data_IF_472293383909
#
_entry.id   IF_472293383909
#
_cell.length_a   1.000
_cell.length_b   1.000
_cell.length_c   1.000
_cell.angle_alpha   90.00
_cell.angle_beta   90.00
_cell.angle_gamma   90.00
#
_symmetry.space_group_name_H-M   'P 1'
#
loop_
_entity.id
_entity.type
_entity.pdbx_description
1 polymer ?
#
# COMPACT_ATOMS: atom_id res chain seq x y z
N UNK A 1 6.87 -11.79 13.95
CA UNK A 1 5.56 -10.93 13.62
C UNK A 1 5.07 -12.28 12.53
N UNK A 2 4.02 -12.68 13.34
CA UNK A 2 3.07 -13.96 12.42
C UNK A 2 2.64 -13.25 11.14
N UNK A 3 2.69 -14.51 10.59
CA UNK A 3 2.35 -14.50 8.94
C UNK A 3 1.41 -13.89 8.86
N UNK A 4 0.62 -14.20 9.29
CA UNK A 4 -0.77 -13.10 9.33
C UNK A 4 -0.86 -11.55 9.52
N UNK A 5 -0.36 -11.03 10.58
CA UNK A 5 0.12 -9.79 10.17
C UNK A 5 0.65 -8.62 9.62
N UNK A 6 1.79 -9.63 8.71
CA UNK A 6 2.24 -8.76 7.58
C UNK A 6 1.20 -8.96 6.11
N UNK A 7 0.16 -9.79 5.86
CA UNK A 7 -0.81 -9.72 5.56
C UNK A 7 -1.71 -9.06 5.49
N UNK A 8 -2.07 -8.90 6.45
CA UNK A 8 -2.88 -7.85 7.09
C UNK A 8 -2.57 -6.36 7.29
N UNK A 9 -1.31 -6.04 7.35
CA UNK A 9 -0.84 -4.70 7.12
C UNK A 9 -0.77 -4.06 5.82
N UNK A 10 -0.34 -5.27 5.10
CA UNK A 10 -0.63 -4.92 3.41
C UNK A 10 -1.51 -4.49 2.92
N UNK A 11 -2.45 -5.61 3.43
CA UNK A 11 -3.54 -5.70 2.83
C UNK A 11 -4.34 -3.85 3.33
N UNK A 12 -4.25 -3.87 4.74
CA UNK A 12 -4.64 -2.75 5.40
C UNK A 12 -4.55 -1.00 4.46
N UNK A 13 -2.60 -1.09 4.15
CA UNK A 13 -2.02 -0.31 3.65
C UNK A 13 -2.67 -0.20 2.42
N UNK A 14 -3.12 -1.19 1.31
CA UNK A 14 -3.50 -0.96 -0.02
C UNK A 14 -4.74 -0.85 0.19
N UNK A 15 -5.92 -0.58 1.22
CA UNK A 15 -7.88 -0.71 1.46
C UNK A 15 -7.43 1.11 1.58
N UNK A 16 -6.74 1.59 2.97
CA UNK A 16 -6.45 3.18 3.03
C UNK A 16 -5.99 3.99 2.45
N UNK A 17 -4.62 3.74 1.44
CA UNK A 17 -4.16 4.68 1.13
C UNK A 17 -3.48 4.47 -0.42
N UNK A 18 -3.79 2.75 -0.95
CA UNK A 18 -3.42 2.46 -2.34
C UNK A 18 -4.47 2.93 -3.42
N UNK A 19 -5.69 2.18 -2.64
CA UNK A 19 -7.08 2.56 -3.57
C UNK A 19 -7.37 3.68 -3.80
N UNK A 20 -7.42 4.85 -2.92
CA UNK A 20 -8.02 6.12 -2.33
C UNK A 20 -6.64 7.10 -3.24
N UNK A 21 -5.30 6.31 -3.00
CA UNK A 21 -4.43 6.98 -3.24
C UNK A 21 -4.41 7.10 -5.15
N UNK A 22 -4.62 5.89 -5.42
CA UNK A 22 -4.82 5.91 -6.73
C UNK A 22 -5.64 6.91 -7.65
N UNK A 23 -7.09 6.82 -7.13
CA UNK A 23 -8.48 7.61 -7.48
C UNK A 23 -7.72 8.82 -7.96
N UNK A 24 -6.95 9.17 -6.49
CA UNK A 24 -6.57 10.61 -6.15
C UNK A 24 -5.35 11.21 -7.24
N UNK A 25 -4.13 10.47 -7.75
CA UNK A 25 -3.38 10.36 -8.87
C UNK A 25 -3.90 10.86 -10.43
N UNK A 26 -5.09 10.07 -10.36
CA UNK A 26 -5.63 9.81 -12.09
C UNK A 26 -6.55 11.12 -11.49
N UNK A 27 -7.51 12.02 -10.60
CA UNK A 27 -8.01 12.96 -10.60
C UNK A 27 -6.93 14.19 -10.68
N UNK A 28 -5.98 14.22 -10.05
CA UNK A 28 -5.16 14.97 -9.29
C UNK A 28 -4.15 15.29 -11.00
N UNK A 29 -4.13 14.12 -11.36
CA UNK A 29 -3.15 14.64 -13.08
C UNK A 29 -4.61 15.39 -14.25
N UNK A 30 -5.97 14.69 -13.92
CA UNK A 30 -6.88 15.42 -15.07
C UNK A 30 -7.04 16.65 -14.52
N UNK A 31 -6.60 17.17 -13.34
CA UNK A 31 -6.76 18.54 -12.72
C UNK A 31 -5.54 19.54 -13.22
N UNK A 32 -4.55 18.92 -13.27
CA UNK A 32 -3.10 19.61 -13.55
C UNK A 32 -3.13 20.15 -14.87
N UNK A 33 -3.51 18.85 -15.81
CA UNK A 33 -3.62 19.28 -16.64
C UNK A 33 -4.93 20.20 -17.67
N UNK A 34 -5.57 20.63 -16.42
CA UNK A 34 -6.63 22.03 -17.06
C UNK A 34 -8.25 21.24 -16.99
N UNK A 35 -7.92 19.63 -16.71
CA UNK A 35 -9.58 19.01 -17.40
C UNK A 35 -10.44 18.91 -15.75
N UNK A 36 -9.58 19.56 -15.04
CA UNK A 36 -10.54 18.87 -13.58
C UNK A 36 -11.89 20.24 -13.49
N UNK A 37 -12.60 19.19 -12.84
CA UNK A 37 -13.99 20.09 -12.78
C UNK A 37 -14.83 19.10 -11.56
N UNK A 38 -15.33 19.81 -10.58
CA UNK A 38 -16.02 19.23 -9.21
C UNK A 38 -17.42 20.15 -9.28
N UNK A 39 -18.16 19.68 -9.13
CA UNK A 39 -19.56 20.33 -8.88
C UNK A 39 -19.63 21.37 -10.12
N UNK A 40 -19.69 21.02 -11.39
CA UNK A 40 -19.67 22.04 -12.69
C UNK A 40 -18.32 23.21 -12.69
N UNK A 41 -17.24 23.45 -11.86
CA UNK A 41 -17.18 24.35 -11.59
C UNK A 41 -15.20 23.82 -12.20
N UNK A 42 -14.47 24.83 -13.03
CA UNK A 42 -13.59 24.25 -13.13
C UNK A 42 -12.49 24.55 -12.01
N UNK A 43 -11.53 23.28 -11.69
CA UNK A 43 -10.17 23.44 -10.48
C UNK A 43 -9.23 24.11 -10.86
N UNK A 44 -8.20 24.75 -10.45
CA UNK A 44 -7.12 25.29 -10.75
C UNK A 44 -6.33 24.03 -10.71
N UNK A 45 -5.23 24.53 -11.68
CA UNK A 45 -4.07 23.26 -12.14
C UNK A 45 -3.26 23.25 -10.83
N UNK A 46 -3.11 24.20 -10.31
CA UNK A 46 -2.73 24.12 -8.77
C UNK A 46 -3.14 23.36 -8.01
N UNK A 47 -5.11 22.74 -7.47
CA UNK A 47 -5.25 22.16 -6.91
C UNK A 47 -4.84 20.23 -7.48
N UNK A 48 -4.75 20.34 -8.72
CA UNK A 48 -4.22 18.97 -9.00
C UNK A 48 -2.94 18.71 -8.87
N UNK A 49 -1.59 19.37 -8.61
CA UNK A 49 -0.71 19.12 -8.38
C UNK A 49 -0.34 18.98 -7.19
N UNK A 50 -0.97 19.77 -6.17
CA UNK A 50 -1.18 19.01 -4.71
C UNK A 50 -1.88 18.17 -4.50
N UNK A 51 -2.51 17.47 -5.45
CA UNK A 51 -3.65 16.09 -4.97
C UNK A 51 -2.22 15.22 -5.87
N UNK A 52 -1.87 15.33 -6.82
CA UNK A 52 -0.30 14.30 -7.34
C UNK A 52 0.39 14.35 -6.22
N UNK A 53 1.12 15.37 -6.05
CA UNK A 53 2.13 15.08 -4.64
C UNK A 53 1.85 14.40 -3.18
N UNK A 54 0.52 14.69 -2.73
CA UNK A 54 -0.45 13.71 -2.20
C UNK A 54 -0.32 12.23 -2.07
N UNK A 55 -1.31 12.12 -3.89
CA UNK A 55 -1.37 10.88 -3.99
C UNK A 55 0.16 10.33 -4.20
N UNK A 56 1.45 10.60 -4.77
CA UNK A 56 2.58 9.69 -4.22
C UNK A 56 2.82 9.36 -3.37
N UNK A 57 2.89 10.33 -2.00
CA UNK A 57 2.95 9.56 -0.42
C UNK A 57 2.44 8.33 -0.28
N UNK A 58 0.55 8.79 -0.62
CA UNK A 58 -0.06 7.54 -0.28
C UNK A 58 0.49 6.18 -0.90
N UNK A 59 1.27 6.71 -2.21
CA UNK A 59 0.95 5.71 -2.86
C UNK A 59 2.29 4.77 -2.52
N UNK A 60 3.17 5.44 -1.55
CA UNK A 60 4.55 5.61 -1.29
C UNK A 60 4.76 4.74 0.12
N UNK A 61 3.57 4.60 0.33
CA UNK A 61 3.26 4.10 1.96
C UNK A 61 2.81 2.42 1.74
N UNK A 62 2.08 1.55 0.81
CA UNK A 62 1.94 0.52 0.89
C UNK A 62 3.22 0.00 0.08
N UNK A 63 3.63 0.47 -0.87
CA UNK A 63 5.32 0.54 -1.05
C UNK A 63 6.17 -0.61 0.23
N UNK A 64 6.20 0.97 1.03
CA UNK A 64 7.12 0.51 2.07
C UNK A 64 6.79 -0.71 2.97
N UNK A 65 5.59 -0.52 2.83
CA UNK A 65 5.01 -1.86 3.97
C UNK A 65 4.91 -3.02 3.11
N UNK A 66 4.94 -3.21 2.14
CA UNK A 66 5.07 -4.41 1.28
C UNK A 66 6.80 -4.33 0.65
N UNK A 67 7.45 -3.65 0.69
CA UNK A 67 9.12 -3.94 1.06
C UNK A 67 9.47 -4.38 2.20
N UNK A 68 8.60 -3.85 3.38
CA UNK A 68 9.39 -4.33 4.99
C UNK A 68 8.94 -5.80 5.12
N UNK A 69 7.48 -5.65 4.87
CA UNK A 69 6.90 -7.33 5.17
C UNK A 69 7.32 -8.20 3.86
N UNK A 70 7.63 -8.55 2.78
CA UNK A 70 8.26 -9.35 2.47
C UNK A 70 9.86 -9.16 2.62
N UNK A 71 10.69 -8.33 2.74
CA UNK A 71 12.14 -8.66 3.35
C UNK A 71 11.99 -9.56 4.60
N UNK A 72 11.16 -9.48 5.34
CA UNK A 72 10.71 -10.20 6.67
C UNK A 72 10.95 -11.48 5.98
N UNK A 73 11.83 -12.77 5.82
CA UNK A 73 11.43 -13.91 5.22
C UNK A 73 11.14 -14.67 6.68
N UNK A 74 10.13 -15.24 6.55
CA UNK A 74 9.57 -16.12 7.59
C UNK A 74 10.77 -16.53 8.54
N UNK A 75 10.77 -16.46 9.58
CA UNK A 75 11.60 -17.89 10.58
C UNK A 75 11.52 -18.51 10.65
N UNK A 76 12.22 -19.81 9.97
CA UNK A 76 11.68 -21.34 9.15
C UNK A 76 11.56 -21.57 11.30
N UNK A 77 10.58 -22.37 11.15
CA UNK A 77 10.26 -23.11 12.56
C UNK A 77 11.01 -24.16 12.70
N UNK A 78 11.43 -23.77 13.94
CA UNK A 78 12.86 -24.85 14.42
C UNK A 78 12.49 -26.26 14.09
N UNK A 79 13.56 -26.84 13.04
CA UNK A 79 13.62 -28.08 12.62
C UNK A 79 13.55 -28.99 13.54
N UNK A 80 12.47 -29.89 14.13
CA UNK A 80 12.51 -30.18 15.43
C UNK A 80 13.40 -31.51 15.41
N UNK A 81 14.50 -31.53 15.70
CA UNK A 81 15.71 -32.68 15.54
C UNK A 81 15.19 -33.48 16.29
N UNK A 82 14.15 -33.43 16.74
CA UNK A 82 13.94 -34.71 18.12
C UNK A 82 13.70 -36.06 17.39
N UNK A 83 14.53 -37.26 17.88
CA UNK A 83 14.34 -38.11 17.58
C UNK A 83 13.36 -38.77 18.01
N UNK A 84 12.06 -39.24 17.02
CA UNK A 84 10.89 -40.09 17.12
C UNK A 84 11.27 -40.73 17.75
N UNK A 85 10.36 -41.65 18.88
CA UNK A 85 10.25 -42.51 19.44
C UNK A 85 9.85 -44.12 19.16
N UNK A 86 11.15 -45.02 19.06
CA UNK A 86 10.61 -46.34 18.21
C UNK A 86 9.25 -47.01 18.61
N UNK A 87 8.43 -46.95 17.53
CA UNK A 87 7.03 -47.38 17.22
C UNK A 87 7.39 -48.80 18.11
N UNK A 88 6.54 -48.90 19.16
CA UNK A 88 6.36 -50.48 20.22
C UNK A 88 5.14 -50.99 19.36
#
# INVERSE_FOLDING_TARGET
MNRNTGIIATVAAVLLCGCPGIFICLFGALTAAGQGTFNDQSLSPTVGFVLLCLSLVFIAIPVVVGVVTLRKKPEAAPVSNEPLPPAS
#
